data_IF_075078356927
#
_entry.id   IF_075078356927
#
_cell.length_a   1.000
_cell.length_b   1.000
_cell.length_c   1.000
_cell.angle_alpha   90.00
_cell.angle_beta   90.00
_cell.angle_gamma   90.00
#
_symmetry.space_group_name_H-M   'P 1'
#
loop_
_entity.id
_entity.type
_entity.pdbx_description
1 polymer ?
#
# COMPACT_ATOMS: atom_id res chain seq x y z
N UNK A 1 8.28 -8.39 -20.75
CA UNK A 1 6.70 -7.53 -19.93
C UNK A 1 6.33 -6.43 -20.21
N UNK A 2 4.99 -6.68 -20.46
CA UNK A 2 4.25 -5.13 -20.62
C UNK A 2 3.68 -5.36 -19.37
N UNK A 3 3.50 -3.84 -18.57
CA UNK A 3 2.67 -3.61 -17.19
C UNK A 3 2.12 -2.91 -17.99
N UNK A 4 0.63 -3.25 -18.01
CA UNK A 4 -0.44 -2.66 -18.38
C UNK A 4 -1.03 -1.64 -17.47
N UNK A 5 -0.44 -0.42 -17.15
CA UNK A 5 -0.86 0.52 -16.55
C UNK A 5 -2.48 0.32 -16.07
N UNK A 6 -3.39 0.00 -14.85
CA UNK A 6 -4.09 -0.21 -14.47
C UNK A 6 -4.34 1.07 -13.33
N UNK A 7 -5.28 1.73 -13.51
CA UNK A 7 -5.56 3.05 -12.25
C UNK A 7 -6.52 1.72 -11.22
N UNK A 8 -5.58 1.50 -10.52
CA UNK A 8 -6.42 0.48 -9.80
C UNK A 8 -6.21 0.91 -8.37
N UNK A 9 -7.09 1.93 -7.47
CA UNK A 9 -6.83 2.27 -6.00
C UNK A 9 -7.09 1.26 -5.44
N UNK A 10 -6.30 1.24 -4.48
CA UNK A 10 -6.66 0.09 -3.42
C UNK A 10 -7.01 0.34 -2.72
N UNK A 11 -8.09 -0.67 -1.63
CA UNK A 11 -9.22 -0.29 -0.67
C UNK A 11 -8.45 -0.40 0.55
N UNK A 12 -8.84 0.17 1.72
CA UNK A 12 -8.39 -0.02 3.19
C UNK A 12 -8.14 -1.56 3.59
N UNK A 13 -8.67 -2.64 3.18
CA UNK A 13 -8.71 -4.15 3.15
C UNK A 13 -7.53 -4.56 3.16
N UNK A 14 -7.34 -3.94 1.33
CA UNK A 14 -6.48 -4.35 0.52
C UNK A 14 -5.22 -3.95 1.00
N UNK A 15 -4.59 -2.93 1.42
CA UNK A 15 -3.76 -1.93 2.02
C UNK A 15 -3.66 -2.64 3.31
N UNK A 16 -4.24 -2.98 4.30
CA UNK A 16 -4.20 -3.57 5.45
C UNK A 16 -3.54 -4.88 5.47
N UNK A 17 -4.03 -5.56 4.49
CA UNK A 17 -4.14 -6.98 4.61
C UNK A 17 -2.29 -7.06 4.29
N UNK A 18 -2.08 -6.01 3.01
CA UNK A 18 -0.68 -5.66 2.44
C UNK A 18 0.07 -5.89 3.54
N UNK A 19 -0.14 -4.85 4.14
CA UNK A 19 1.05 -4.50 5.10
C UNK A 19 1.11 -5.55 6.16
N UNK A 20 -0.06 -6.14 6.33
CA UNK A 20 0.09 -7.02 7.91
C UNK A 20 1.12 -8.33 7.12
N UNK A 21 1.14 -8.47 5.91
CA UNK A 21 1.38 -9.73 4.98
C UNK A 21 3.08 -8.85 4.87
N UNK A 22 3.73 -8.40 4.74
CA UNK A 22 4.62 -7.36 4.41
C UNK A 22 5.71 -7.50 5.78
N UNK A 23 4.92 -7.91 6.74
CA UNK A 23 6.03 -7.99 8.19
C UNK A 23 6.18 -9.93 8.48
N UNK A 24 5.88 -10.48 7.77
CA UNK A 24 5.90 -11.90 7.82
C UNK A 24 4.74 -12.51 8.72
N UNK A 25 3.67 -12.12 8.75
CA UNK A 25 2.55 -12.40 9.18
C UNK A 25 1.98 -13.54 8.54
N UNK A 26 1.13 -14.37 9.14
CA UNK A 26 1.19 -15.66 8.25
C UNK A 26 -0.68 -15.15 8.42
N UNK A 27 -1.77 -15.85 7.43
CA UNK A 27 -3.14 -15.30 6.94
C UNK A 27 -3.75 -15.63 8.35
N UNK A 28 -3.34 -16.08 9.08
CA UNK A 28 -4.47 -17.00 10.10
C UNK A 28 -4.23 -15.83 11.02
N UNK A 29 -2.62 -14.93 11.62
CA UNK A 29 -2.31 -14.40 12.13
C UNK A 29 -3.08 -13.02 12.17
N UNK A 30 -2.94 -12.40 10.86
CA UNK A 30 -3.93 -11.13 10.12
C UNK A 30 -5.05 -11.21 10.32
N UNK A 31 -5.52 -12.94 10.17
CA UNK A 31 -7.17 -12.80 10.59
C UNK A 31 -7.59 -13.17 11.75
N UNK A 32 -6.84 -12.66 12.69
CA UNK A 32 -7.18 -12.73 14.47
C UNK A 32 -6.93 -11.26 14.53
N UNK A 33 -6.00 -10.61 13.85
CA UNK A 33 -5.42 -9.28 14.35
C UNK A 33 -6.60 -8.15 13.82
N UNK A 34 -6.99 -8.73 12.43
CA UNK A 34 -7.49 -7.69 12.22
C UNK A 34 -9.12 -8.24 12.03
N UNK A 35 -9.65 -9.51 12.98
CA UNK A 35 -10.73 -9.21 12.82
C UNK A 35 -11.41 -9.65 11.80
N UNK A 36 -11.41 -10.51 10.26
CA UNK A 36 -11.48 -10.18 8.95
C UNK A 36 -11.17 -11.93 8.87
N UNK A 37 -12.61 -13.00 8.39
CA UNK A 37 -11.88 -13.91 8.12
C UNK A 37 -10.75 -14.61 7.11
N UNK A 38 -10.25 -15.57 7.59
CA UNK A 38 -8.68 -15.99 6.94
C UNK A 38 -8.86 -16.23 5.47
N UNK A 39 -10.18 -16.59 5.25
CA UNK A 39 -10.26 -16.44 3.57
C UNK A 39 -10.71 -15.53 3.20
N UNK A 40 -10.95 -14.34 3.38
CA UNK A 40 -11.22 -12.93 3.20
C UNK A 40 -10.03 -12.31 3.41
N UNK A 41 -9.00 -12.86 4.25
CA UNK A 41 -7.66 -12.21 4.21
C UNK A 41 -7.04 -12.85 2.54
N UNK A 42 -6.84 -13.98 2.39
CA UNK A 42 -6.39 -14.74 1.52
C UNK A 42 -7.03 -14.12 0.44
N UNK A 43 -8.52 -13.85 0.07
CA UNK A 43 -9.05 -13.17 -1.13
C UNK A 43 -8.27 -11.58 -1.07
N UNK A 44 -8.19 -10.84 -0.14
CA UNK A 44 -7.75 -9.84 -0.66
C UNK A 44 -6.12 -10.02 -1.54
N UNK A 45 -5.73 -10.60 -0.31
CA UNK A 45 -4.22 -10.89 -0.76
C UNK A 45 -4.02 -10.97 -2.30
N UNK A 46 -4.38 -12.03 -2.99
CA UNK A 46 -5.00 -12.40 -4.20
C UNK A 46 -5.18 -11.10 -5.15
N UNK A 47 -6.20 -10.43 -4.46
CA UNK A 47 -6.91 -9.44 -5.58
C UNK A 47 -5.56 -8.06 -5.53
N UNK A 48 -5.19 -7.68 -4.57
CA UNK A 48 -3.96 -7.07 -4.77
C UNK A 48 -2.60 -7.58 -5.92
N UNK A 49 -2.51 -8.51 -5.34
CA UNK A 49 -1.02 -9.48 -6.55
C UNK A 49 -1.81 -9.55 -8.27
N UNK A 50 -3.27 -9.92 -8.24
CA UNK A 50 -3.59 -9.44 -9.47
C UNK A 50 -3.95 -8.09 -9.94
N UNK A 51 -4.26 -7.05 -8.77
CA UNK A 51 -3.70 -5.77 -9.33
C UNK A 51 -2.63 -5.07 -9.78
N UNK A 52 -1.78 -5.70 -8.89
CA UNK A 52 -0.01 -5.34 -9.59
C UNK A 52 0.59 -6.37 -10.34
N UNK A 53 -0.08 -7.10 -10.99
CA UNK A 53 0.50 -8.29 -11.53
C UNK A 53 1.58 -9.37 -11.59
N UNK A 54 1.18 -9.86 -10.41
CA UNK A 54 2.55 -10.71 -9.82
C UNK A 54 1.85 -11.74 -9.17
N UNK A 55 2.60 -13.17 -9.37
CA UNK A 55 2.04 -14.46 -9.23
C UNK A 55 1.47 -15.51 -8.04
N UNK A 56 3.20 -14.73 -7.56
CA UNK A 56 3.37 -15.40 -5.99
C UNK A 56 4.17 -14.53 -5.07
N UNK A 57 4.22 -15.28 -3.94
CA UNK A 57 4.77 -14.95 -2.73
C UNK A 57 6.04 -13.30 -3.10
N UNK A 58 6.94 -14.17 -3.79
CA UNK A 58 8.02 -13.71 -3.51
C UNK A 58 8.15 -12.75 -4.74
N UNK A 59 7.15 -12.83 -5.59
CA UNK A 59 6.99 -11.11 -6.64
C UNK A 59 6.35 -10.10 -5.79
N UNK A 60 5.19 -10.95 -5.46
CA UNK A 60 4.82 -9.59 -4.83
C UNK A 60 5.58 -9.13 -3.37
N UNK A 61 6.62 -9.19 -2.42
CA UNK A 61 7.02 -8.54 -1.53
C UNK A 61 8.13 -8.17 -2.49
N UNK A 62 8.82 -8.61 -3.73
CA UNK A 62 9.83 -7.42 -4.51
C UNK A 62 8.83 -6.37 -5.09
N UNK A 63 7.67 -6.57 -5.59
CA UNK A 63 6.60 -5.41 -5.83
C UNK A 63 6.91 -4.47 -4.57
N UNK A 64 6.28 -5.18 -3.24
CA UNK A 64 6.55 -3.91 -2.53
C UNK A 64 7.32 -3.52 -2.22
N UNK A 65 8.31 -3.87 -2.01
CA UNK A 65 9.62 -3.62 -1.66
C UNK A 65 10.23 -2.64 -2.87
N UNK A 66 10.15 -2.53 -4.13
CA UNK A 66 10.59 -1.43 -5.74
C UNK A 66 9.31 -0.60 -5.09
N UNK A 67 8.21 -0.79 -4.59
CA UNK A 67 7.22 0.52 -4.24
C UNK A 67 6.71 1.75 -3.54
N UNK A 68 7.57 0.69 -2.41
CA UNK A 68 7.17 1.16 -0.95
C UNK A 68 7.63 2.82 -0.43
N UNK A 69 8.44 3.37 -0.94
CA UNK A 69 8.48 5.06 -1.34
C UNK A 69 7.66 5.51 -2.01
N UNK A 70 7.13 4.97 -3.08
CA UNK A 70 6.02 5.70 -3.69
C UNK A 70 4.94 6.14 -2.63
N UNK A 71 4.68 4.53 -1.94
CA UNK A 71 3.35 4.67 -1.38
C UNK A 71 3.78 5.19 0.33
N UNK A 72 4.73 5.84 0.90
CA UNK A 72 5.04 6.47 1.53
C UNK A 72 4.79 8.03 1.43
N UNK A 73 5.42 8.61 0.57
CA UNK A 73 5.25 10.26 0.20
C UNK A 73 3.88 10.59 -0.24
N UNK A 74 2.65 9.88 -0.63
CA UNK A 74 1.71 10.28 -0.55
C UNK A 74 1.16 10.77 0.93
N UNK A 75 1.82 10.67 1.93
CA UNK A 75 1.26 10.75 3.43
C UNK A 75 2.07 12.66 3.66
N UNK A 76 3.59 12.33 2.97
CA UNK A 76 4.62 13.32 3.53
C UNK A 76 4.63 14.94 2.97
N UNK A 77 4.32 14.44 1.28
CA UNK A 77 4.48 15.57 0.47
C UNK A 77 3.35 16.50 0.61
N UNK A 78 2.40 16.52 1.49
CA UNK A 78 1.26 16.95 1.74
C UNK A 78 1.51 18.07 2.79
N UNK A 79 2.25 17.45 3.92
CA UNK A 79 2.55 17.90 5.13
C UNK A 79 3.71 19.22 5.21
N UNK A 80 4.45 18.46 4.12
CA UNK A 80 5.80 19.69 3.54
C UNK A 80 5.34 21.01 2.87
N UNK A 81 4.35 20.62 1.83
CA UNK A 81 3.71 21.81 1.27
C UNK A 81 3.08 22.97 1.33
N UNK A 82 2.51 22.34 2.72
CA UNK A 82 1.10 23.08 3.50
C UNK A 82 2.24 24.18 4.31
N UNK A 83 3.18 23.52 5.04
CA UNK A 83 3.98 23.99 6.01
C UNK A 83 4.56 25.29 5.14
N UNK A 84 5.09 24.60 4.01
CA UNK A 84 5.73 25.68 3.09
C UNK A 84 5.39 27.25 2.48
N UNK A 85 3.87 26.97 2.13
CA UNK A 85 2.77 28.06 1.86
C UNK A 85 2.75 29.27 2.70
N UNK A 86 2.98 28.78 3.91
CA UNK A 86 2.05 29.22 5.29
C UNK A 86 3.68 30.54 5.41
N UNK A 87 4.58 29.99 5.22
CA UNK A 87 6.23 30.80 6.10
C UNK A 87 6.09 32.12 4.74
N UNK A 88 5.90 31.66 3.52
CA UNK A 88 5.79 32.83 2.03
C UNK A 88 5.37 33.63 2.00
N UNK A 89 3.93 33.22 2.48
CA UNK A 89 2.85 34.92 2.53
C UNK A 89 3.45 36.23 3.71
N UNK A 90 4.43 35.58 4.60
CA UNK A 90 4.62 36.31 6.16
C UNK A 90 5.79 37.22 5.14
N UNK A 91 6.56 36.89 4.42
CA UNK A 91 7.69 37.69 3.93
C UNK A 91 7.66 38.89 2.46
N UNK A 92 5.86 38.82 2.03
CA UNK A 92 6.12 39.74 1.26
C UNK A 92 5.04 41.16 1.45
N UNK A 93 5.16 42.09 2.72
CA UNK A 93 5.07 43.48 2.59
C UNK A 93 6.25 44.40 2.94
#
# INVERSE_FOLDING_TARGET
MRYTEHNKKFTEKEIMVTWFFMTGMTMKQIAEWTNIPEKSVSYFKRKVMRKVGVDNDNEFIMWFLENRQTYRNDNEELSIMQSSQQVNSNLSN
#
